data_IF_711231266246
#
_entry.id   IF_711231266246
#
_cell.length_a   1.000
_cell.length_b   1.000
_cell.length_c   1.000
_cell.angle_alpha   90.00
_cell.angle_beta   90.00
_cell.angle_gamma   90.00
#
_symmetry.space_group_name_H-M   'P 1'
#
loop_
_entity.id
_entity.type
_entity.pdbx_description
1 polymer ?
#
# COMPACT_ATOMS: atom_id res chain seq x y z
N UNK A 1 37.33 -81.31 -42.76
CA UNK A 1 36.31 -81.37 -41.65
C UNK A 1 35.44 -80.71 -42.67
N UNK A 2 34.21 -80.82 -44.21
CA UNK A 2 33.52 -80.89 -44.72
C UNK A 2 32.19 -79.99 -43.97
N UNK A 3 32.13 -78.51 -43.95
CA UNK A 3 30.43 -77.97 -43.84
C UNK A 3 29.70 -78.49 -44.93
N UNK A 4 28.73 -79.26 -45.07
CA UNK A 4 27.54 -79.13 -45.72
C UNK A 4 26.91 -77.65 -45.43
N UNK A 5 27.07 -76.65 -46.80
CA UNK A 5 25.72 -75.65 -47.12
C UNK A 5 24.85 -76.08 -46.94
N UNK A 6 24.06 -75.94 -45.90
CA UNK A 6 22.83 -76.06 -45.92
C UNK A 6 22.32 -75.07 -46.91
N UNK A 7 21.18 -75.98 -47.54
CA UNK A 7 20.19 -75.42 -49.01
C UNK A 7 19.44 -74.49 -48.17
N UNK A 8 18.89 -73.41 -48.50
CA UNK A 8 17.78 -73.03 -47.87
C UNK A 8 16.30 -73.76 -48.48
N UNK A 9 15.79 -74.63 -47.51
CA UNK A 9 14.79 -75.35 -48.45
C UNK A 9 13.51 -73.96 -47.56
N UNK A 10 13.09 -73.63 -48.91
CA UNK A 10 11.71 -72.91 -48.28
C UNK A 10 10.86 -73.38 -47.81
N UNK A 11 10.28 -72.98 -46.44
CA UNK A 11 9.67 -73.13 -45.94
C UNK A 11 7.85 -73.22 -46.24
N UNK A 12 7.62 -74.35 -46.03
CA UNK A 12 5.88 -74.39 -46.67
C UNK A 12 4.97 -73.20 -46.30
N UNK A 13 5.42 -71.85 -46.21
CA UNK A 13 4.07 -71.06 -45.26
C UNK A 13 2.89 -71.30 -46.53
N UNK A 14 1.54 -71.52 -45.59
CA UNK A 14 0.42 -71.72 -45.76
C UNK A 14 0.01 -70.29 -46.96
N UNK A 15 -0.02 -70.85 -48.01
CA UNK A 15 0.11 -69.69 -48.99
C UNK A 15 -1.75 -69.22 -48.85
N UNK A 16 -2.88 -69.72 -48.03
CA UNK A 16 -4.13 -69.58 -48.05
C UNK A 16 -4.33 -68.10 -47.99
N UNK A 17 -3.64 -67.71 -46.93
CA UNK A 17 -3.76 -66.46 -46.40
C UNK A 17 -2.70 -65.32 -46.80
N UNK A 18 -1.90 -65.36 -48.39
CA UNK A 18 -0.83 -64.26 -48.68
C UNK A 18 -1.60 -63.94 -49.75
N UNK A 19 -1.27 -62.71 -50.07
CA UNK A 19 -2.40 -61.88 -51.02
C UNK A 19 -0.88 -62.27 -51.94
N UNK A 20 -1.29 -62.61 -53.58
CA UNK A 20 -0.18 -63.17 -54.71
C UNK A 20 1.06 -62.41 -54.50
N UNK A 21 1.16 -60.86 -54.16
CA UNK A 21 2.24 -60.37 -53.98
C UNK A 21 3.17 -60.75 -52.76
N UNK A 22 2.73 -61.65 -51.90
CA UNK A 22 3.61 -61.91 -50.70
C UNK A 22 3.90 -63.32 -50.73
N UNK A 23 3.22 -63.91 -51.67
CA UNK A 23 3.18 -65.24 -52.14
C UNK A 23 5.17 -65.94 -52.98
N UNK A 24 5.57 -64.65 -53.60
CA UNK A 24 6.62 -64.08 -54.18
C UNK A 24 7.51 -63.85 -53.10
N UNK A 25 9.07 -64.15 -53.33
CA UNK A 25 10.21 -63.73 -52.20
C UNK A 25 10.30 -62.91 -52.59
N UNK A 26 10.72 -61.45 -51.80
CA UNK A 26 10.93 -60.46 -52.21
C UNK A 26 12.33 -60.15 -52.38
N UNK A 27 12.83 -61.07 -52.19
CA UNK A 27 14.69 -61.01 -52.49
C UNK A 27 14.64 -62.14 -53.46
N UNK A 28 13.75 -62.62 -53.90
CA UNK A 28 14.17 -63.33 -55.89
C UNK A 28 14.56 -62.83 -56.49
N UNK A 29 15.70 -63.11 -57.24
CA UNK A 29 16.53 -62.24 -58.36
C UNK A 29 15.93 -62.71 -60.09
N UNK A 30 15.66 -61.92 -61.05
CA UNK A 30 15.79 -62.40 -62.57
C UNK A 30 16.30 -63.11 -62.53
N UNK A 31 16.34 -64.60 -63.77
CA UNK A 31 17.42 -65.71 -63.68
C UNK A 31 18.20 -65.22 -64.65
N UNK A 32 18.50 -63.87 -65.08
CA UNK A 32 19.69 -63.30 -65.57
C UNK A 32 20.43 -61.76 -65.20
N UNK A 33 20.09 -62.19 -63.65
CA UNK A 33 20.30 -60.65 -63.14
C UNK A 33 21.62 -60.35 -62.84
N UNK A 34 22.46 -62.49 -62.19
CA UNK A 34 24.21 -62.20 -62.07
C UNK A 34 24.60 -61.95 -63.42
N UNK A 35 24.11 -62.31 -64.25
CA UNK A 35 24.83 -62.17 -65.81
C UNK A 35 24.95 -61.08 -66.25
N UNK A 36 23.81 -59.69 -66.25
CA UNK A 36 24.07 -58.61 -66.50
C UNK A 36 24.70 -57.69 -65.29
N UNK A 37 24.33 -58.15 -64.30
CA UNK A 37 25.27 -57.29 -63.14
C UNK A 37 26.71 -56.78 -63.56
N UNK A 38 27.35 -57.35 -63.69
CA UNK A 38 29.03 -57.83 -64.29
C UNK A 38 29.06 -56.19 -65.38
N UNK A 39 28.07 -56.79 -66.16
CA UNK A 39 27.88 -55.82 -67.19
C UNK A 39 27.34 -54.51 -66.85
N UNK A 40 26.53 -54.15 -66.29
CA UNK A 40 25.62 -52.86 -65.82
C UNK A 40 26.49 -52.16 -64.91
N UNK A 41 27.56 -53.24 -63.67
CA UNK A 41 28.68 -52.41 -63.27
C UNK A 41 29.51 -51.95 -64.18
N UNK A 42 29.74 -52.51 -64.63
CA UNK A 42 31.44 -51.89 -65.00
C UNK A 42 30.35 -50.52 -66.29
N UNK A 43 29.56 -50.85 -66.91
CA UNK A 43 28.43 -49.37 -67.30
C UNK A 43 28.33 -48.22 -66.37
N UNK A 44 28.29 -48.52 -65.48
CA UNK A 44 28.01 -47.44 -64.34
C UNK A 44 29.20 -47.08 -63.79
N UNK A 45 30.28 -47.53 -63.57
CA UNK A 45 31.67 -46.83 -63.74
C UNK A 45 32.33 -46.26 -64.88
N UNK A 46 31.65 -46.64 -65.96
CA UNK A 46 31.98 -46.29 -67.63
C UNK A 46 31.50 -44.27 -67.48
N UNK A 47 30.32 -44.43 -66.63
CA UNK A 47 29.44 -42.92 -66.88
C UNK A 47 30.39 -42.03 -66.39
N UNK A 48 30.87 -40.92 -66.95
CA UNK A 48 31.07 -39.97 -66.45
C UNK A 48 30.65 -39.42 -65.13
N UNK A 49 31.20 -39.35 -63.85
CA UNK A 49 30.69 -39.04 -62.62
C UNK A 49 30.33 -37.63 -62.90
N UNK A 50 28.83 -37.33 -63.43
CA UNK A 50 28.63 -35.69 -63.33
C UNK A 50 28.84 -35.22 -61.92
N UNK A 51 30.32 -34.26 -62.12
CA UNK A 51 30.58 -33.42 -60.74
C UNK A 51 29.48 -32.73 -60.64
N UNK A 52 28.81 -32.46 -60.46
CA UNK A 52 27.00 -32.09 -60.22
C UNK A 52 26.63 -32.64 -59.26
N UNK A 53 26.95 -33.19 -58.33
CA UNK A 53 26.14 -33.71 -57.20
C UNK A 53 25.44 -32.57 -56.52
N UNK A 54 24.05 -33.13 -57.23
CA UNK A 54 23.07 -31.89 -56.39
C UNK A 54 22.58 -31.97 -54.84
N UNK A 55 23.87 -32.78 -54.39
CA UNK A 55 23.49 -32.86 -52.61
C UNK A 55 25.00 -32.76 -52.18
N UNK A 56 25.23 -30.90 -52.12
CA UNK A 56 25.90 -30.41 -51.26
C UNK A 56 25.61 -30.25 -49.51
N UNK A 57 26.12 -30.58 -48.60
CA UNK A 57 25.72 -30.17 -47.38
C UNK A 57 25.73 -28.62 -46.83
N UNK A 58 24.69 -28.08 -47.14
CA UNK A 58 24.79 -26.47 -46.29
C UNK A 58 26.19 -26.10 -45.31
N UNK A 59 26.77 -25.16 -45.81
CA UNK A 59 27.66 -25.06 -45.07
C UNK A 59 27.36 -24.20 -43.27
N UNK A 60 28.28 -25.14 -42.65
CA UNK A 60 28.24 -25.15 -41.11
C UNK A 60 26.56 -25.77 -41.05
N UNK A 61 26.28 -26.82 -41.14
CA UNK A 61 25.32 -27.74 -40.79
C UNK A 61 25.92 -28.20 -40.05
N UNK A 62 26.84 -29.10 -39.97
CA UNK A 62 27.42 -29.86 -39.38
C UNK A 62 27.42 -29.14 -37.88
N UNK A 63 28.24 -28.01 -37.86
CA UNK A 63 28.63 -27.00 -36.35
C UNK A 63 27.35 -26.82 -35.74
N UNK A 64 26.14 -25.97 -36.30
CA UNK A 64 24.81 -25.61 -36.05
C UNK A 64 24.60 -27.18 -35.53
N UNK A 65 24.45 -28.04 -35.92
CA UNK A 65 23.93 -29.43 -35.74
C UNK A 65 24.55 -29.99 -34.05
N UNK A 66 25.92 -29.57 -34.45
CA UNK A 66 26.54 -30.18 -32.86
C UNK A 66 26.20 -29.00 -31.78
N UNK A 67 26.17 -28.03 -32.51
CA UNK A 67 25.42 -27.01 -31.08
C UNK A 67 24.03 -27.54 -30.49
N UNK A 68 23.50 -27.64 -31.61
CA UNK A 68 21.84 -27.94 -30.76
C UNK A 68 21.74 -29.06 -30.38
N UNK A 69 22.64 -29.84 -30.65
CA UNK A 69 22.04 -31.10 -29.75
C UNK A 69 23.23 -30.81 -28.27
N UNK A 70 24.42 -30.52 -28.21
CA UNK A 70 25.27 -29.82 -26.88
C UNK A 70 24.38 -29.29 -26.12
N UNK A 71 23.03 -28.03 -26.75
CA UNK A 71 22.05 -27.56 -26.11
C UNK A 71 21.51 -28.08 -25.69
N UNK A 72 20.64 -29.27 -26.15
CA UNK A 72 19.42 -29.62 -25.86
C UNK A 72 19.64 -30.90 -24.66
N UNK A 73 21.15 -31.01 -24.84
CA UNK A 73 21.34 -32.19 -23.88
C UNK A 73 22.11 -31.36 -22.54
N UNK A 74 22.33 -30.32 -22.59
CA UNK A 74 22.32 -29.77 -21.17
C UNK A 74 21.22 -29.33 -20.91
N UNK A 75 20.19 -28.71 -21.50
CA UNK A 75 18.78 -28.28 -21.31
C UNK A 75 18.27 -29.58 -20.50
N UNK A 76 17.93 -30.96 -20.86
CA UNK A 76 17.53 -31.65 -20.15
C UNK A 76 18.45 -32.35 -19.01
N UNK A 77 19.92 -32.26 -19.17
CA UNK A 77 19.62 -32.35 -17.91
C UNK A 77 19.51 -31.47 -16.43
N UNK A 78 19.88 -30.25 -16.87
CA UNK A 78 19.33 -29.15 -15.87
C UNK A 78 17.62 -29.19 -15.21
N UNK A 79 16.78 -30.14 -16.65
CA UNK A 79 15.53 -30.06 -15.85
C UNK A 79 15.70 -31.29 -15.31
N UNK A 80 16.23 -31.97 -15.16
CA UNK A 80 16.39 -33.62 -14.73
C UNK A 80 16.86 -32.98 -13.05
N UNK A 81 17.64 -32.58 -13.23
CA UNK A 81 17.88 -32.15 -11.60
C UNK A 81 17.42 -30.98 -10.82
N UNK A 82 16.89 -29.92 -11.48
CA UNK A 82 15.57 -29.28 -11.48
C UNK A 82 14.23 -29.80 -10.75
N UNK A 83 13.87 -31.30 -10.81
CA UNK A 83 12.92 -31.76 -10.19
C UNK A 83 12.44 -31.70 -8.70
N UNK A 84 13.71 -31.14 -7.87
CA UNK A 84 14.06 -30.84 -6.52
C UNK A 84 14.09 -29.52 -6.31
N UNK A 85 14.10 -28.49 -7.36
CA UNK A 85 14.31 -26.87 -7.11
C UNK A 85 12.93 -26.36 -7.58
N UNK A 86 11.80 -27.07 -7.93
CA UNK A 86 10.55 -26.32 -8.01
C UNK A 86 9.28 -26.92 -7.08
N UNK A 87 9.94 -27.78 -6.00
CA UNK A 87 9.33 -28.49 -5.12
C UNK A 87 9.18 -27.33 -4.01
N UNK A 88 7.62 -27.50 -3.39
CA UNK A 88 7.72 -26.40 -2.01
C UNK A 88 8.41 -27.34 -0.59
N UNK A 89 8.64 -26.78 0.15
CA UNK A 89 8.71 -27.61 1.22
C UNK A 89 7.68 -28.23 1.74
N UNK A 90 7.91 -29.60 2.30
CA UNK A 90 7.00 -30.18 3.69
C UNK A 90 6.26 -29.24 4.44
N UNK A 91 5.08 -29.64 4.54
CA UNK A 91 4.02 -28.42 5.49
C UNK A 91 4.04 -27.04 4.96
N UNK A 92 4.36 -26.95 3.51
CA UNK A 92 4.16 -25.26 3.27
C UNK A 92 2.85 -24.65 3.19
N UNK A 93 1.84 -25.06 2.84
CA UNK A 93 0.73 -24.78 2.86
C UNK A 93 0.07 -24.53 4.36
N UNK A 94 0.37 -25.97 4.71
CA UNK A 94 -0.47 -25.94 6.24
C UNK A 94 0.38 -24.79 6.98
N UNK A 95 1.04 -24.34 6.81
CA UNK A 95 2.13 -23.07 7.96
C UNK A 95 1.45 -22.05 7.63
N UNK A 96 1.03 -22.03 5.77
CA UNK A 96 1.08 -20.96 5.12
C UNK A 96 -0.22 -20.21 5.72
N UNK A 97 -1.20 -20.22 5.96
CA UNK A 97 -2.10 -20.26 6.77
C UNK A 97 -2.45 -19.81 7.95
N UNK A 98 -1.53 -19.44 9.21
CA UNK A 98 -1.27 -19.31 10.38
C UNK A 98 -0.41 -18.72 10.21
N UNK A 99 0.75 -18.33 9.10
CA UNK A 99 2.08 -17.25 9.23
C UNK A 99 1.03 -16.15 8.87
N UNK A 100 0.03 -15.70 7.74
CA UNK A 100 -0.91 -15.29 6.68
C UNK A 100 -1.69 -14.20 8.55
N UNK A 101 -2.16 -15.16 9.12
CA UNK A 101 -3.49 -14.87 9.87
C UNK A 101 -2.26 -14.19 10.99
N UNK A 102 -1.07 -14.37 11.21
CA UNK A 102 -0.29 -14.00 12.28
C UNK A 102 0.46 -12.21 12.07
N UNK A 103 0.47 -11.94 10.94
CA UNK A 103 1.05 -11.39 9.89
C UNK A 103 0.11 -9.98 9.63
N UNK A 104 -1.17 -10.62 9.55
CA UNK A 104 -2.25 -9.63 8.90
C UNK A 104 -3.50 -9.36 10.07
N UNK A 105 -3.66 -10.17 11.15
CA UNK A 105 -3.84 -9.74 12.00
C UNK A 105 -3.29 -8.39 13.35
N UNK A 106 -3.57 -7.54 12.53
CA UNK A 106 -3.13 -6.35 13.31
C UNK A 106 -3.32 -5.78 14.41
N UNK A 107 -2.80 -5.92 15.43
CA UNK A 107 -2.86 -6.08 17.25
C UNK A 107 -3.61 -4.26 17.11
N UNK A 108 -5.49 -4.72 17.60
CA UNK A 108 -6.13 -3.76 17.41
C UNK A 108 -5.30 -2.87 18.53
N UNK A 109 -5.06 -1.42 17.59
CA UNK A 109 -4.48 -0.37 18.30
C UNK A 109 -5.91 0.59 19.07
N UNK A 110 -5.49 0.40 20.57
CA UNK A 110 -6.21 1.30 21.52
C UNK A 110 -6.49 2.75 21.42
N UNK A 111 -7.20 2.70 20.06
CA UNK A 111 -7.92 4.25 19.84
C UNK A 111 -9.04 5.02 21.16
N UNK A 112 -7.84 5.99 21.49
CA UNK A 112 -8.46 6.68 23.21
C UNK A 112 -9.20 7.91 22.55
N UNK A 113 -10.38 8.04 23.06
CA UNK A 113 -11.05 9.01 21.94
C UNK A 113 -11.35 9.83 23.17
N UNK A 114 -10.62 10.87 23.35
CA UNK A 114 -10.71 11.87 24.20
C UNK A 114 -11.98 12.89 24.24
N UNK A 115 -12.96 13.03 25.55
CA UNK A 115 -13.92 13.80 25.48
C UNK A 115 -13.60 15.10 25.58
N UNK A 116 -13.62 15.87 24.40
CA UNK A 116 -13.27 17.17 23.99
C UNK A 116 -14.59 18.23 24.78
N UNK A 117 -15.59 17.76 24.54
CA UNK A 117 -16.92 18.25 25.18
C UNK A 117 -16.89 17.94 26.61
N UNK A 118 -16.25 17.48 27.36
CA UNK A 118 -16.28 17.96 28.67
C UNK A 118 -15.57 18.72 28.78
N UNK A 119 -14.08 19.00 28.12
CA UNK A 119 -13.59 19.94 28.30
C UNK A 119 -13.45 21.43 27.86
N UNK A 120 -14.31 21.81 26.91
CA UNK A 120 -15.05 22.65 26.20
C UNK A 120 -16.19 23.06 27.31
N UNK A 121 -17.30 22.35 27.94
CA UNK A 121 -18.59 22.40 28.99
C UNK A 121 -17.14 23.10 30.25
N UNK A 122 -16.02 22.39 30.88
CA UNK A 122 -15.58 23.12 32.08
C UNK A 122 -15.29 24.93 31.78
N UNK A 123 -14.57 25.12 30.63
CA UNK A 123 -13.78 26.15 29.84
C UNK A 123 -15.15 27.51 29.89
N UNK A 124 -16.18 26.87 29.46
CA UNK A 124 -17.58 27.78 29.07
C UNK A 124 -17.67 28.42 30.35
N UNK A 125 -18.00 27.33 31.50
CA UNK A 125 -17.97 27.67 33.03
C UNK A 125 -17.38 28.24 33.90
N UNK A 126 -16.13 28.30 33.67
CA UNK A 126 -15.34 29.45 34.03
C UNK A 126 -15.79 30.82 33.22
N UNK A 127 -15.52 30.85 32.28
CA UNK A 127 -15.86 31.85 31.38
C UNK A 127 -16.84 32.45 31.59
N UNK A 128 -18.02 32.09 32.29
CA UNK A 128 -18.80 32.56 31.92
C UNK A 128 -19.22 32.57 34.21
N UNK A 129 -18.59 32.32 35.19
CA UNK A 129 -18.55 32.62 35.86
C UNK A 129 -17.62 33.67 36.31
N UNK A 130 -16.63 33.63 35.55
CA UNK A 130 -15.90 35.18 35.41
C UNK A 130 -16.20 36.44 35.75
N UNK A 131 -17.17 36.32 33.77
CA UNK A 131 -17.89 37.31 33.41
C UNK A 131 -18.63 37.73 34.07
N UNK A 132 -19.73 36.49 35.27
CA UNK A 132 -20.47 37.52 35.86
C UNK A 132 -20.20 37.96 37.05
N UNK A 133 -18.91 37.27 37.72
CA UNK A 133 -18.14 38.18 38.63
C UNK A 133 -17.65 39.31 38.41
N UNK A 134 -17.18 39.64 36.84
CA UNK A 134 -17.04 40.89 36.81
C UNK A 134 -17.89 41.65 36.49
N UNK A 135 -19.15 41.80 36.38
CA UNK A 135 -20.08 42.65 35.96
C UNK A 135 -20.41 43.02 37.06
N UNK A 136 -20.28 41.86 38.00
CA UNK A 136 -20.84 42.69 39.40
C UNK A 136 -20.17 43.79 40.09
N UNK A 137 -18.98 43.03 39.85
CA UNK A 137 -17.79 44.21 40.18
C UNK A 137 -18.12 45.51 39.62
N UNK A 138 -18.34 45.55 38.13
CA UNK A 138 -18.45 46.90 38.08
C UNK A 138 -19.88 47.65 38.26
N UNK A 139 -20.82 46.76 38.59
CA UNK A 139 -21.96 47.51 39.11
C UNK A 139 -21.83 48.01 40.42
N UNK A 140 -21.28 47.83 41.77
CA UNK A 140 -20.84 48.34 42.86
C UNK A 140 -19.78 49.21 42.73
N UNK A 141 -19.24 49.57 41.80
CA UNK A 141 -18.21 50.65 41.34
C UNK A 141 -18.27 51.69 40.86
N UNK A 142 -19.65 51.54 40.46
CA UNK A 142 -20.32 53.02 39.36
C UNK A 142 -20.16 54.40 40.79
N UNK A 143 -19.94 55.49 40.26
CA UNK A 143 -20.21 56.78 41.19
C UNK A 143 -21.13 57.08 42.15
N UNK A 144 -22.35 56.84 41.08
CA UNK A 144 -23.30 56.34 41.67
C UNK A 144 -23.90 55.75 43.16
N UNK A 145 -23.25 54.63 42.99
CA UNK A 145 -23.19 53.85 44.38
C UNK A 145 -22.43 54.52 45.33
N UNK A 146 -21.19 54.91 44.97
CA UNK A 146 -19.80 55.49 45.56
C UNK A 146 -20.46 56.73 46.76
N UNK A 147 -21.33 57.51 45.68
CA UNK A 147 -21.83 58.96 46.03
C UNK A 147 -22.74 58.62 47.13
N UNK A 148 -23.65 57.58 47.14
CA UNK A 148 -25.21 57.47 47.57
C UNK A 148 -24.27 56.75 49.51
N UNK A 149 -22.98 56.35 49.57
CA UNK A 149 -22.71 55.94 50.69
C UNK A 149 -21.69 56.83 51.46
N UNK A 150 -21.78 57.78 50.39
CA UNK A 150 -21.26 59.66 51.79
C UNK A 150 -22.34 59.76 52.64
N UNK A 151 -22.12 59.84 53.76
CA UNK A 151 -22.88 60.14 54.80
C UNK A 151 -23.26 61.77 54.74
N UNK A 152 -24.41 62.09 54.89
CA UNK A 152 -24.96 63.53 54.59
C UNK A 152 -24.11 64.77 55.73
N UNK A 153 -23.37 64.31 56.82
CA UNK A 153 -22.89 64.67 58.12
C UNK A 153 -21.31 65.36 57.31
N UNK A 154 -20.81 64.41 56.73
CA UNK A 154 -19.29 64.29 55.79
C UNK A 154 -19.68 65.46 54.76
N UNK A 155 -20.80 65.58 53.82
CA UNK A 155 -20.81 66.31 52.88
C UNK A 155 -20.93 67.67 52.97
N UNK A 156 -21.92 68.05 54.29
CA UNK A 156 -21.82 69.20 55.08
C UNK A 156 -20.43 69.80 55.76
N UNK A 157 -19.72 68.73 56.52
CA UNK A 157 -18.28 69.19 56.68
C UNK A 157 -17.12 69.63 55.50
N UNK A 158 -16.88 68.77 54.62
CA UNK A 158 -16.55 69.12 53.01
C UNK A 158 -16.80 70.22 52.98
N UNK A 159 -18.26 70.94 52.68
CA UNK A 159 -18.99 72.13 52.26
C UNK A 159 -18.33 73.76 53.38
N UNK A 160 -18.43 72.59 54.76
CA UNK A 160 -18.11 73.82 55.70
C UNK A 160 -16.33 74.66 55.50
N UNK A 161 -15.49 73.55 55.54
CA UNK A 161 -13.87 73.81 55.10
C UNK A 161 -13.80 74.35 54.68
N UNK A 162 -14.58 74.13 52.90
CA UNK A 162 -14.13 74.24 51.91
C UNK A 162 -14.62 75.19 50.78
N UNK A 163 -15.69 75.69 51.02
CA UNK A 163 -16.70 77.32 51.32
C UNK A 163 -15.40 78.08 50.99
N UNK A 164 -15.42 78.63 49.88
CA UNK A 164 -14.52 80.21 49.83
C UNK A 164 -15.68 81.57 50.54
N UNK A 165 -15.23 82.57 50.34
CA UNK A 165 -15.87 83.68 50.66
C UNK A 165 -16.92 84.30 49.19
N UNK A 166 -16.60 83.45 48.60
CA UNK A 166 -17.26 83.57 47.20
C UNK A 166 -18.58 82.67 46.73
N UNK A 167 -18.36 81.52 47.55
CA UNK A 167 -18.81 80.17 47.32
C UNK A 167 -20.01 80.73 48.64
N UNK A 168 -20.13 81.36 49.38
CA UNK A 168 -20.99 81.45 50.79
C UNK A 168 -22.28 82.66 49.64
N UNK A 169 -21.73 83.37 49.23
CA UNK A 169 -22.60 83.98 48.34
C UNK A 169 -23.58 83.83 47.31
N UNK A 170 -22.70 82.47 46.63
CA UNK A 170 -23.88 81.45 46.04
C UNK A 170 -24.83 80.83 46.05
N UNK A 171 -24.27 80.34 47.47
CA UNK A 171 -25.36 79.18 48.55
C UNK A 171 -26.54 80.51 49.40
N UNK A 172 -26.34 81.48 49.34
CA UNK A 172 -27.01 82.39 49.86
C UNK A 172 -28.18 83.05 49.01
N UNK A 173 -27.68 83.07 47.17
CA UNK A 173 -28.40 83.70 46.27
C UNK A 173 -29.33 82.30 46.06
N UNK A 174 -29.29 81.61 46.08
CA UNK A 174 -29.81 79.70 45.96
C UNK A 174 -30.55 79.49 47.12
N UNK A 175 -30.23 80.12 48.24
CA UNK A 175 -31.21 79.51 49.10
C UNK A 175 -32.38 80.37 49.74
N UNK A 176 -33.72 79.74 49.35
CA UNK A 176 -34.98 80.48 49.23
C UNK A 176 -35.35 81.26 51.03
N UNK A 177 -34.84 80.69 51.93
CA UNK A 177 -35.19 81.28 53.52
C UNK A 177 -33.68 81.60 53.91
N UNK A 178 -33.11 83.02 54.34
CA UNK A 178 -32.07 83.63 54.60
C UNK A 178 -32.36 83.37 56.21
N UNK A 179 -33.72 83.08 56.81
CA UNK A 179 -33.93 83.62 58.21
C UNK A 179 -33.41 82.11 58.72
N UNK A 180 -33.42 81.25 58.26
CA UNK A 180 -32.59 80.34 59.41
C UNK A 180 -31.36 80.12 59.38
N UNK A 181 -30.66 80.69 58.73
CA UNK A 181 -28.75 80.69 59.04
C UNK A 181 -28.36 81.75 59.80
N UNK A 182 -29.07 83.27 60.45
CA UNK A 182 -29.16 84.10 61.02
C UNK A 182 -29.52 83.81 62.42
N UNK A 183 -30.67 82.36 62.64
CA UNK A 183 -30.91 81.74 64.15
C UNK A 183 -29.84 81.38 64.75
N UNK A 184 -28.91 80.46 63.92
CA UNK A 184 -28.27 79.31 64.07
C UNK A 184 -27.07 80.26 64.46
N UNK A 185 -26.53 81.29 63.96
CA UNK A 185 -25.19 81.58 64.32
C UNK A 185 -25.94 82.29 65.81
N UNK A 186 -26.73 83.06 65.45
CA UNK A 186 -26.52 83.66 67.23
C UNK A 186 -27.31 83.11 68.28
N UNK A 187 -27.37 81.83 68.06
CA UNK A 187 -27.82 80.71 69.75
C UNK A 187 -26.07 80.42 69.64
N UNK A 188 -24.86 80.48 68.64
CA UNK A 188 -23.61 80.01 69.08
C UNK A 188 -22.71 81.16 69.77
N UNK A 189 -23.14 82.18 69.66
CA UNK A 189 -22.86 83.55 70.79
C UNK A 189 -23.19 83.86 71.69
N UNK A 190 -24.22 83.04 72.56
CA UNK A 190 -24.98 83.34 73.46
C UNK A 190 -24.64 82.17 74.48
N UNK A 191 -23.73 81.52 74.61
CA UNK A 191 -23.51 80.15 75.25
C UNK A 191 -22.35 79.98 75.35
#
# INVERSE_FOLDING_TARGET
>A
MNMDRKENKERDMDSAFLNDDLKRNPFAVDENYFNQLQEGILAQIKLPQTSETGFTMPDNYQENLTQKLLSEVKLAALKQESSDLFTVPSYYFEALDEKIISKTTSKKARIFTLSIVRYASAAVLLLALSFGIYLNYQNTQTVDHKLSTIPDEEIVNYLKFHSDANDVNLIIENLDDVSTFESDISQEISN
#
